data_IF_678914389128
#
_entry.id   IF_678914389128
#
_cell.length_a   1.000
_cell.length_b   1.000
_cell.length_c   1.000
_cell.angle_alpha   90.00
_cell.angle_beta   90.00
_cell.angle_gamma   90.00
#
_symmetry.space_group_name_H-M   'P 1'
#
loop_
_entity.id
_entity.type
_entity.pdbx_description
1 polymer ?
#
# COMPACT_ATOMS: atom_id res chain seq x y z
N UNK A 1 -11.26 -19.97 6.33
CA UNK A 1 -11.60 -19.05 6.17
C UNK A 1 -10.77 -18.23 6.66
N UNK A 2 -10.33 -17.21 6.70
CA UNK A 2 -9.51 -16.38 6.91
C UNK A 2 -10.56 -15.11 7.07
N UNK A 3 -10.62 -14.52 8.11
CA UNK A 3 -11.11 -13.14 8.34
C UNK A 3 -10.54 -11.97 9.26
N UNK A 4 -10.70 -10.93 8.33
CA UNK A 4 -9.85 -9.62 8.98
C UNK A 4 -10.30 -8.19 8.46
N UNK A 5 -9.64 -6.96 9.46
CA UNK A 5 -10.41 -5.93 9.11
C UNK A 5 -8.94 -4.59 8.74
N UNK A 6 -9.56 -3.87 7.88
CA UNK A 6 -8.80 -2.70 8.05
C UNK A 6 -8.61 -1.82 9.52
N UNK A 7 -7.06 -2.02 10.31
CA UNK A 7 -7.20 -1.69 11.36
C UNK A 7 -6.32 -0.49 11.51
N UNK A 8 -6.63 0.39 12.51
CA UNK A 8 -5.63 1.81 12.41
C UNK A 8 -4.29 1.75 13.02
N UNK A 9 -3.61 2.65 12.38
CA UNK A 9 -2.17 2.66 13.26
C UNK A 9 -1.73 3.29 13.70
N UNK A 10 -3.24 4.06 14.74
CA UNK A 10 -2.69 5.82 15.53
C UNK A 10 -2.02 5.04 16.69
N UNK A 11 -0.92 5.60 17.19
CA UNK A 11 -0.07 4.80 18.59
C UNK A 11 0.94 4.20 18.00
N UNK A 12 0.64 3.78 16.45
CA UNK A 12 1.98 3.05 15.89
C UNK A 12 1.28 2.17 15.48
N UNK A 13 2.51 1.25 14.24
CA UNK A 13 1.75 0.20 13.32
C UNK A 13 1.60 -1.23 14.08
N UNK A 14 2.73 -1.64 14.87
CA UNK A 14 2.24 -2.20 16.29
C UNK A 14 0.92 -2.70 16.83
N UNK A 15 0.41 -1.31 17.08
CA UNK A 15 -0.82 -1.63 17.74
C UNK A 15 -2.28 -1.51 16.69
N UNK A 16 -1.75 -2.00 15.28
CA UNK A 16 -3.14 -2.59 14.26
C UNK A 16 -2.70 -3.86 14.94
N UNK A 17 -2.03 -4.70 15.15
CA UNK A 17 -2.16 -5.97 15.38
C UNK A 17 -2.83 -6.26 16.42
N UNK A 18 -2.42 -5.69 17.68
CA UNK A 18 -3.18 -5.56 18.74
C UNK A 18 -4.48 -5.44 18.80
N UNK A 19 -5.03 -4.38 18.28
CA UNK A 19 -6.68 -4.35 17.54
C UNK A 19 -7.26 -5.48 16.82
N UNK A 20 -5.84 -6.08 15.56
CA UNK A 20 -7.10 -7.39 15.33
C UNK A 20 -7.03 -8.30 16.08
N UNK A 21 -6.23 -8.71 17.14
CA UNK A 21 -6.33 -9.57 17.88
C UNK A 21 -7.56 -9.57 19.02
N UNK A 22 -7.73 -8.05 19.24
CA UNK A 22 -9.07 -7.85 19.90
C UNK A 22 -10.66 -7.94 19.78
N UNK A 23 -10.39 -8.19 18.03
CA UNK A 23 -11.36 -8.54 17.13
C UNK A 23 -11.81 -9.57 16.67
N UNK A 24 -10.41 -10.34 16.75
CA UNK A 24 -10.51 -11.83 16.84
C UNK A 24 -10.05 -12.50 15.39
N UNK A 25 -9.91 -11.10 14.19
CA UNK A 25 -8.75 -10.90 13.04
C UNK A 25 -7.80 -12.40 13.22
N UNK A 26 -8.27 -12.98 11.54
CA UNK A 26 -7.08 -13.95 11.07
C UNK A 26 -6.28 -13.35 10.43
N UNK A 27 -6.67 -12.38 9.62
CA UNK A 27 -6.26 -11.25 8.65
C UNK A 27 -5.94 -9.97 8.98
N UNK A 28 -5.26 -9.12 8.04
CA UNK A 28 -5.08 -7.61 8.52
C UNK A 28 -4.85 -6.97 7.36
N UNK A 29 -5.12 -5.55 7.20
CA UNK A 29 -4.85 -4.57 6.68
C UNK A 29 -4.86 -3.38 7.80
N UNK A 30 -3.48 -2.73 6.95
CA UNK A 30 -3.07 -1.17 7.70
C UNK A 30 -3.29 -0.07 6.24
N UNK A 31 -2.79 1.11 6.99
CA UNK A 31 -2.14 2.19 6.39
C UNK A 31 -0.89 1.79 6.60
N UNK A 32 0.53 2.14 6.09
CA UNK A 32 1.97 2.58 6.68
C UNK A 32 2.45 3.85 7.23
N UNK A 33 1.26 4.66 6.56
CA UNK A 33 1.50 6.36 7.10
C UNK A 33 0.17 6.82 7.41
N UNK A 34 0.33 8.06 7.63
CA UNK A 34 -0.86 8.85 7.62
C UNK A 34 -1.43 9.06 5.68
N UNK A 35 -2.90 8.74 5.49
CA UNK A 35 -3.27 7.98 4.04
C UNK A 35 -3.51 9.38 3.35
N UNK A 36 -3.39 10.33 4.01
CA UNK A 36 -4.30 11.87 3.72
C UNK A 36 -2.61 12.86 3.44
N UNK A 37 -1.32 12.16 3.40
CA UNK A 37 0.04 12.79 3.11
C UNK A 37 1.02 12.34 2.24
N UNK A 38 1.56 13.09 1.30
CA UNK A 38 2.21 12.73 0.33
C UNK A 38 3.39 11.90 1.40
N UNK A 39 4.27 12.63 1.83
CA UNK A 39 5.28 11.93 2.80
C UNK A 39 5.23 11.82 4.12
N UNK A 40 5.58 10.33 4.69
CA UNK A 40 5.48 10.01 6.18
C UNK A 40 6.39 10.06 6.85
N UNK A 41 6.18 10.06 8.35
CA UNK A 41 7.99 10.12 9.42
C UNK A 41 8.88 8.27 8.92
N UNK A 42 9.95 8.46 8.49
CA UNK A 42 9.93 6.82 8.90
C UNK A 42 9.71 5.95 9.51
N UNK A 43 9.42 4.68 9.36
CA UNK A 43 8.99 3.91 10.42
C UNK A 43 10.36 3.90 11.61
N UNK A 44 10.02 4.16 12.76
CA UNK A 44 10.95 3.68 13.49
C UNK A 44 11.70 1.93 13.71
N UNK A 45 12.71 1.74 13.37
CA UNK A 45 13.14 0.02 13.51
C UNK A 45 12.87 -0.71 14.87
N UNK A 46 12.70 -0.03 15.89
CA UNK A 46 11.83 -0.96 16.92
C UNK A 46 11.07 -0.86 16.54
N UNK A 47 9.94 -0.24 16.04
CA UNK A 47 8.78 -0.22 15.33
C UNK A 47 8.25 -1.43 14.51
N UNK A 48 9.55 -1.71 13.65
CA UNK A 48 9.38 -2.64 12.77
C UNK A 48 9.66 -4.42 13.25
N UNK A 49 10.45 -3.91 14.22
CA UNK A 49 10.44 -5.30 15.08
C UNK A 49 9.63 -5.88 15.76
N UNK A 50 8.84 -4.90 16.55
CA UNK A 50 7.79 -4.47 17.19
C UNK A 50 6.41 -5.44 16.24
N UNK A 51 6.20 -4.99 15.32
CA UNK A 51 5.60 -5.52 14.09
C UNK A 51 5.32 -7.06 14.07
N UNK A 52 6.51 -7.17 13.09
CA UNK A 52 6.98 -8.47 12.86
C UNK A 52 6.98 -9.07 13.83
N UNK A 53 7.08 -9.54 15.49
CA UNK A 53 6.84 -10.18 16.16
C UNK A 53 5.57 -10.34 16.43
N UNK A 54 5.28 -9.43 16.58
CA UNK A 54 3.28 -9.94 16.73
C UNK A 54 2.72 -10.09 16.07
N UNK A 55 3.11 -10.33 14.75
CA UNK A 55 2.50 -10.81 13.59
C UNK A 55 2.59 -12.32 14.19
N UNK A 56 4.20 -12.82 13.93
CA UNK A 56 4.80 -13.91 14.17
C UNK A 56 3.99 -14.78 15.56
N UNK A 57 4.04 -14.29 16.90
CA UNK A 57 3.11 -14.45 17.88
C UNK A 57 1.76 -14.85 17.59
N UNK A 58 0.96 -13.72 16.79
CA UNK A 58 -0.36 -13.89 16.48
C UNK A 58 -0.69 -14.82 15.56
N UNK A 59 0.17 -15.36 14.66
CA UNK A 59 -0.22 -15.77 13.54
C UNK A 59 -1.17 -15.64 12.75
N UNK A 60 -1.40 -13.89 12.66
CA UNK A 60 -2.51 -13.68 11.57
C UNK A 60 -1.55 -12.91 10.37
N UNK A 61 -2.58 -13.81 9.38
CA UNK A 61 -1.71 -13.75 8.07
C UNK A 61 -2.78 -13.56 7.02
N UNK A 62 -3.23 -13.71 5.52
CA UNK A 62 -2.30 -12.32 5.48
C UNK A 62 -2.24 -10.69 5.89
N UNK A 63 -1.01 -10.57 6.22
CA UNK A 63 -1.12 -8.79 6.78
C UNK A 63 -0.67 -7.71 5.42
N UNK A 64 -1.32 -7.17 4.78
CA UNK A 64 -1.56 -6.07 3.68
C UNK A 64 -1.13 -4.80 4.37
N UNK A 65 -0.59 -3.66 3.23
CA UNK A 65 -1.11 -2.25 3.40
C UNK A 65 -1.66 -1.85 2.27
N UNK A 66 -2.99 -0.85 2.95
CA UNK A 66 -3.10 0.06 1.05
C UNK A 66 -2.57 1.21 1.48
N UNK A 67 -2.17 2.22 -0.03
CA UNK A 67 -1.93 2.50 -0.59
C UNK A 67 -2.59 4.01 0.00
N UNK A 68 -1.85 5.24 -0.01
CA UNK A 68 -1.89 6.42 -0.52
C UNK A 68 -3.10 6.57 -0.74
N UNK A 69 -4.34 7.69 -0.89
CA UNK A 69 -5.64 7.92 -1.90
C UNK A 69 -5.24 8.79 -2.45
N UNK A 70 -4.31 9.46 -2.65
CA UNK A 70 -2.89 10.64 -3.05
C UNK A 70 -2.47 10.08 -4.11
N UNK A 71 -2.12 9.01 -4.46
CA UNK A 71 -1.26 8.14 -5.56
C UNK A 71 -2.35 7.94 -6.70
N UNK A 72 -1.67 8.71 -7.91
CA UNK A 72 -2.41 8.54 -9.26
C UNK A 72 -1.26 7.76 -9.93
N UNK A 73 -1.00 6.70 -10.81
CA UNK A 73 0.06 6.28 -11.91
C UNK A 73 -0.83 6.33 -13.05
N UNK A 74 -1.91 6.70 -13.28
CA UNK A 74 -2.71 6.80 -14.51
C UNK A 74 -2.38 8.49 -15.02
N UNK A 75 -1.81 9.35 -13.60
CA UNK A 75 -2.05 10.89 -13.95
C UNK A 75 -1.00 11.12 -15.48
N UNK A 76 -1.37 12.20 -16.37
CA UNK A 76 -0.95 12.28 -17.46
C UNK A 76 -0.08 13.94 -16.87
N UNK A 77 -0.45 14.61 -15.41
CA UNK A 77 0.63 15.80 -15.28
C UNK A 77 1.75 15.43 -14.74
N UNK A 78 2.86 15.88 -15.17
CA UNK A 78 4.21 15.39 -14.70
C UNK A 78 4.76 14.93 -13.58
N UNK A 79 3.89 16.41 -12.89
CA UNK A 79 4.64 16.57 -11.36
C UNK A 79 3.86 15.25 -10.41
N UNK A 80 2.52 15.24 -10.46
CA UNK A 80 1.66 14.41 -9.56
C UNK A 80 2.09 13.00 -9.71
N UNK A 81 2.72 12.87 -11.57
CA UNK A 81 2.93 11.37 -11.87
C UNK A 81 4.64 11.20 -11.03
N UNK A 82 5.43 12.25 -11.03
CA UNK A 82 6.28 11.82 -10.13
C UNK A 82 6.25 11.82 -8.61
N UNK A 83 5.45 12.47 -7.92
CA UNK A 83 4.97 12.79 -6.66
C UNK A 83 4.53 11.19 -6.45
N UNK A 84 3.85 10.72 -7.21
CA UNK A 84 2.70 9.07 -6.97
C UNK A 84 3.80 8.08 -7.08
N UNK A 85 4.66 8.12 -7.83
CA UNK A 85 5.70 7.41 -8.48
C UNK A 85 6.35 7.57 -6.72
N UNK A 86 7.11 8.22 -6.32
CA UNK A 86 8.18 8.30 -5.34
C UNK A 86 6.87 7.80 -4.30
N UNK A 87 5.61 7.96 -3.60
CA UNK A 87 4.98 7.88 -2.82
C UNK A 87 4.79 6.31 -3.07
N UNK A 88 4.51 6.18 -4.10
CA UNK A 88 4.43 4.76 -4.54
C UNK A 88 5.49 3.15 -4.05
N UNK A 89 6.53 3.80 -4.55
CA UNK A 89 7.98 3.16 -3.83
C UNK A 89 8.28 3.10 -2.21
N UNK A 90 7.21 4.52 -1.75
CA UNK A 90 7.87 4.59 -0.27
C UNK A 90 6.49 3.63 0.34
N UNK A 91 5.76 3.57 -0.40
CA UNK A 91 4.37 2.15 0.26
C UNK A 91 5.19 1.32 0.35
N UNK A 92 5.81 0.51 -0.76
CA UNK A 92 6.39 -0.30 -1.02
C UNK A 92 7.36 -1.18 0.06
N UNK A 93 8.76 -0.13 0.48
CA UNK A 93 9.82 0.12 1.13
C UNK A 93 9.28 -0.08 2.43
N UNK A 94 8.12 0.44 2.48
CA UNK A 94 7.59 0.36 4.02
C UNK A 94 6.77 -0.89 4.64
N UNK A 95 6.16 -1.47 3.55
CA UNK A 95 5.22 -2.98 3.05
C UNK A 95 6.24 -3.69 3.63
N UNK A 96 7.69 -3.82 2.46
CA UNK A 96 8.64 -4.66 3.01
C UNK A 96 9.46 -4.74 3.86
N UNK A 97 9.51 -3.79 4.57
CA UNK A 97 10.31 -3.15 5.92
C UNK A 97 9.39 -4.39 7.02
N UNK A 98 8.16 -4.03 6.92
CA UNK A 98 7.40 -4.65 7.91
C UNK A 98 6.92 -6.39 7.64
N UNK A 99 7.20 -6.64 6.28
CA UNK A 99 7.23 -7.84 6.10
C UNK A 99 5.90 -8.37 5.33
N UNK A 100 5.20 -6.93 5.07
CA UNK A 100 3.74 -7.43 4.49
C UNK A 100 3.70 -8.14 3.30
N UNK A 101 2.67 -8.99 3.29
CA UNK A 101 2.07 -9.64 1.86
C UNK A 101 2.53 -8.68 0.27
N UNK A 102 1.70 -7.62 0.51
CA UNK A 102 1.72 -6.97 -0.50
C UNK A 102 1.28 -5.55 0.04
N UNK A 103 1.04 -4.15 -1.19
CA UNK A 103 0.51 -3.37 -1.06
C UNK A 103 -0.60 -3.01 -2.13
N UNK A 104 -1.82 -2.99 -1.37
CA UNK A 104 -3.10 -3.04 -2.50
C UNK A 104 -3.29 -1.36 -2.76
N UNK A 105 -3.34 -1.15 -3.70
CA UNK A 105 -3.44 -0.10 -4.69
C UNK A 105 -4.83 0.40 -5.50
N UNK A 106 -5.28 1.32 -5.26
CA UNK A 106 -6.29 1.68 -6.53
C UNK A 106 -5.44 1.65 -8.12
N UNK A 107 -5.08 1.18 -9.58
CA UNK A 107 -4.46 1.53 -10.47
C UNK A 107 -3.88 3.12 -10.44
N UNK A 108 -5.10 3.72 -10.82
CA UNK A 108 -5.23 4.63 -11.05
C UNK A 108 -6.74 6.08 -11.47
N UNK A 109 -6.76 7.18 -12.10
CA UNK A 109 -7.48 7.78 -12.68
C UNK A 109 -7.39 8.27 -13.76
N UNK A 110 -8.32 8.22 -14.87
CA UNK A 110 -6.89 8.83 -15.96
C UNK A 110 -7.79 10.01 -16.08
N UNK A 111 -6.80 11.32 -16.17
CA UNK A 111 -7.01 12.42 -16.30
C UNK A 111 -6.89 13.27 -17.50
N UNK A 112 -6.79 12.84 -18.53
CA UNK A 112 -6.63 13.04 -19.78
C UNK A 112 -6.57 11.86 -21.25
N UNK A 113 -7.01 12.14 -22.20
CA UNK A 113 -6.51 11.18 -22.99
C UNK A 113 -7.98 9.59 -23.00
N UNK A 114 -7.23 8.84 -23.78
CA UNK A 114 -7.84 7.50 -23.94
C UNK A 114 -7.35 6.75 -22.59
N UNK A 115 -8.29 5.82 -22.20
CA UNK A 115 -7.75 5.04 -20.99
C UNK A 115 -6.77 3.63 -21.43
N UNK A 116 -6.46 3.54 -22.61
CA UNK A 116 -5.54 2.98 -22.79
C UNK A 116 -3.95 3.57 -22.39
N UNK A 117 -3.72 5.15 -22.90
CA UNK A 117 -2.28 5.56 -22.54
C UNK A 117 -2.61 5.56 -20.89
N UNK A 118 -3.64 5.59 -20.08
CA UNK A 118 -3.95 5.72 -18.72
C UNK A 118 -3.24 4.18 -18.28
N UNK A 119 -3.90 3.15 -18.81
CA UNK A 119 -3.15 1.82 -18.42
C UNK A 119 -1.97 1.60 -18.76
N UNK A 120 -1.27 2.20 -20.37
CA UNK A 120 0.22 1.85 -20.06
C UNK A 120 0.84 2.92 -18.93
N UNK A 121 0.52 4.28 -18.73
CA UNK A 121 1.40 4.86 -17.95
C UNK A 121 1.23 4.19 -15.92
N UNK A 122 0.50 3.63 -15.64
CA UNK A 122 -0.25 2.71 -14.44
C UNK A 122 1.12 1.43 -14.84
N UNK A 123 0.95 0.81 -16.00
CA UNK A 123 1.85 -0.66 -16.13
C UNK A 123 3.40 0.19 -16.43
N UNK A 124 4.25 1.00 -16.84
CA UNK A 124 5.07 1.56 -16.74
C UNK A 124 5.60 2.48 -15.10
N UNK A 125 4.54 2.61 -14.35
CA UNK A 125 5.24 2.96 -13.09
C UNK A 125 5.34 1.53 -12.54
N UNK A 126 4.80 0.68 -12.37
CA UNK A 126 4.71 -0.42 -11.28
C UNK A 126 6.31 -1.42 -12.23
N UNK A 127 6.66 -1.00 -13.40
CA UNK A 127 7.72 -1.89 -14.11
C UNK A 127 8.54 -1.01 -13.31
N UNK A 128 9.04 0.17 -13.41
CA UNK A 128 9.92 1.42 -13.13
C UNK A 128 10.28 1.42 -11.16
N UNK A 129 9.15 0.65 -10.64
CA UNK A 129 9.13 0.21 -9.22
C UNK A 129 9.89 -1.00 -9.25
N UNK A 130 9.90 -2.15 -9.39
CA UNK A 130 9.96 -3.41 -9.56
C UNK A 130 11.61 -3.51 -10.37
N UNK A 131 11.88 -2.71 -11.11
CA UNK A 131 12.94 -2.41 -11.59
C UNK A 131 14.24 -2.05 -10.64
N UNK A 132 13.29 -1.19 -10.18
CA UNK A 132 14.44 -0.11 -8.80
C UNK A 132 14.30 -1.55 -7.64
N UNK A 133 13.78 -2.37 -7.28
CA UNK A 133 13.75 -3.43 -6.15
C UNK A 133 13.40 -4.80 -6.74
N UNK A 134 14.24 -5.37 -7.56
CA UNK A 134 14.53 -6.88 -7.98
C UNK A 134 13.91 -7.82 -6.94
N UNK A 135 14.53 -7.42 -5.70
CA UNK A 135 14.39 -8.48 -5.04
C UNK A 135 13.36 -8.43 -3.57
N UNK A 136 12.20 -7.46 -4.08
CA UNK A 136 10.82 -7.36 -2.58
C UNK A 136 10.18 -8.29 -3.09
N UNK A 137 9.60 -9.01 -1.93
CA UNK A 137 8.73 -10.35 -1.38
C UNK A 137 7.20 -9.41 -1.61
N UNK A 138 7.65 -8.23 -1.04
CA UNK A 138 5.86 -7.37 -1.30
C UNK A 138 5.60 -7.39 -2.66
N UNK A 139 4.00 -7.66 -2.57
CA UNK A 139 3.82 -7.38 -3.92
C UNK A 139 2.74 -6.44 -4.39
N UNK A 140 2.76 -5.97 -5.68
CA UNK A 140 1.41 -4.80 -5.97
C UNK A 140 0.05 -5.28 -5.97
N UNK A 141 -0.91 -5.48 -5.13
CA UNK A 141 -2.17 -5.81 -5.02
C UNK A 141 -3.32 -4.66 -5.81
N UNK A 142 -3.16 -5.11 -7.40
CA UNK A 142 -4.01 -4.21 -7.93
C UNK A 142 -5.82 -4.66 -7.31
N UNK A 143 -6.58 -3.11 -6.74
CA UNK A 143 -7.97 -3.68 -6.43
C UNK A 143 -8.60 -3.03 -7.24
N UNK A 144 -10.13 -3.49 -7.39
CA UNK A 144 -10.75 -3.29 -8.39
C UNK A 144 -11.45 -2.19 -8.07
N UNK A 145 -11.97 -0.98 -8.61
CA UNK A 145 -12.98 0.04 -8.47
C UNK A 145 -14.14 0.13 -8.69
N UNK A 146 -14.86 0.77 -8.20
CA UNK A 146 -16.33 1.23 -8.63
C UNK A 146 -16.85 1.68 -10.16
N UNK A 147 -15.25 2.27 -10.49
CA UNK A 147 -15.63 2.81 -11.86
C UNK A 147 -16.11 3.96 -11.98
N UNK A 148 -16.09 5.26 -10.61
CA UNK A 148 -16.86 5.88 -10.67
C UNK A 148 -15.63 6.90 -11.28
N UNK A 149 -16.68 7.97 -12.27
CA UNK A 149 -16.07 8.78 -13.16
C UNK A 149 -14.60 7.97 -14.15
N UNK A 150 -13.63 8.09 -13.68
CA UNK A 150 -12.18 7.59 -14.74
C UNK A 150 -11.60 7.14 -14.41
N UNK A 151 -12.21 6.23 -12.73
CA UNK A 151 -11.13 5.24 -12.26
C UNK A 151 -11.03 3.82 -12.91
N UNK A 152 -9.68 3.47 -13.38
CA UNK A 152 -9.04 2.48 -13.80
C UNK A 152 -8.94 1.52 -13.10
N UNK A 153 -9.63 -0.09 -12.83
CA UNK A 153 -9.13 -0.87 -11.84
C UNK A 153 -10.96 -1.16 -11.60
#
# INVERSE_FOLDING_TARGET
MRIGAHMSIAGGVSKAVDRAVVHGCEALQIFTKNASQWRGKPLDPAEIRLFRQRIEQTGIAPAVSHASYLINLATTFPVLREQSIVAFVDELDRAEALGLLGVVIHPGTCTAGADEDALRLIADAIRVVYKARPRYKTMVLLEHTAGQGRTLG
#
